data_IF_251851508616
#
_entry.id   IF_251851508616
#
_cell.length_a   1.000
_cell.length_b   1.000
_cell.length_c   1.000
_cell.angle_alpha   90.00
_cell.angle_beta   90.00
_cell.angle_gamma   90.00
#
_symmetry.space_group_name_H-M   'P 1'
#
loop_
_entity.id
_entity.type
_entity.pdbx_description
1 polymer ?
#
# COMPACT_ATOMS: atom_id res chain seq x y z
N UNK A 1 9.12 -9.56 -14.44
CA UNK A 1 9.02 -9.29 -13.61
C UNK A 1 8.45 -9.60 -12.39
N UNK A 2 9.35 -10.18 -11.20
CA UNK A 2 9.12 -11.42 -9.85
C UNK A 2 7.52 -10.37 -9.27
N UNK A 3 6.23 -10.38 -9.41
CA UNK A 3 5.49 -10.55 -8.71
C UNK A 3 5.03 -10.52 -7.33
N UNK A 4 5.84 -9.83 -6.52
CA UNK A 4 6.08 -10.10 -5.20
C UNK A 4 4.47 -9.89 -4.42
N UNK A 5 3.90 -10.92 -3.91
CA UNK A 5 2.34 -10.31 -3.35
C UNK A 5 3.46 -10.19 -1.45
N UNK A 6 3.28 -9.11 -1.24
CA UNK A 6 3.16 -8.71 -0.20
C UNK A 6 1.54 -8.61 0.21
N UNK A 7 1.43 -9.46 1.75
CA UNK A 7 0.03 -9.44 2.12
C UNK A 7 -0.78 -8.46 2.22
N UNK A 8 -0.48 -7.26 2.48
CA UNK A 8 -0.72 -5.61 2.78
C UNK A 8 -1.41 -4.65 1.58
N UNK A 9 -2.36 -4.30 1.87
CA UNK A 9 -3.13 -3.28 1.08
C UNK A 9 -2.51 -2.37 1.00
N UNK A 10 -1.98 -1.31 0.18
CA UNK A 10 -1.80 0.26 -0.24
C UNK A 10 -3.19 0.62 0.14
N UNK A 11 -3.01 1.40 1.06
CA UNK A 11 -4.47 2.31 1.65
C UNK A 11 -4.99 1.55 2.72
N UNK A 12 -4.62 1.12 2.96
CA UNK A 12 -5.11 -0.01 4.51
C UNK A 12 -4.59 0.32 5.34
N UNK A 13 -5.88 0.69 6.79
CA UNK A 13 -4.99 0.84 7.91
C UNK A 13 -4.92 -0.46 8.79
N UNK A 14 -3.27 -0.51 9.47
CA UNK A 14 -3.33 -1.47 10.65
C UNK A 14 -2.60 -1.44 11.76
N UNK A 15 -3.17 -1.47 12.23
CA UNK A 15 -3.12 -1.59 13.87
C UNK A 15 -2.00 -2.75 14.83
N UNK A 16 -1.32 -1.99 15.45
CA UNK A 16 0.41 -3.27 15.81
C UNK A 16 -0.52 -3.66 16.89
N UNK A 17 -0.37 -5.14 17.24
CA UNK A 17 -0.96 -5.82 17.80
C UNK A 17 0.82 -6.25 19.12
N UNK A 18 1.53 -5.87 18.50
CA UNK A 18 2.78 -5.88 19.36
C UNK A 18 3.68 -4.96 18.69
N UNK A 19 4.32 -4.20 19.92
CA UNK A 19 5.47 -3.61 19.20
C UNK A 19 6.70 -3.69 18.97
N UNK A 20 7.42 -3.06 18.11
CA UNK A 20 8.36 -3.37 16.89
C UNK A 20 9.10 -2.32 16.57
N UNK A 21 10.61 -1.99 16.05
CA UNK A 21 10.91 -1.04 15.66
C UNK A 21 10.68 0.36 15.93
N UNK A 22 10.15 1.11 15.20
CA UNK A 22 9.50 2.33 15.37
C UNK A 22 8.00 2.32 15.26
N UNK A 23 7.45 0.77 15.57
CA UNK A 23 5.96 0.66 15.30
C UNK A 23 5.84 0.44 17.37
N UNK A 24 4.12 1.47 17.28
CA UNK A 24 3.96 1.15 18.97
C UNK A 24 2.64 0.21 19.03
N UNK A 25 2.56 -0.04 20.16
CA UNK A 25 1.23 -1.25 19.84
C UNK A 25 0.06 -0.48 20.07
N UNK A 26 -0.72 -0.43 19.39
CA UNK A 26 -2.18 -0.52 19.54
C UNK A 26 -2.21 1.16 18.97
N UNK A 27 -1.21 1.62 18.37
CA UNK A 27 -1.15 2.85 17.43
C UNK A 27 -1.94 2.05 15.80
N UNK A 28 -2.35 2.53 15.01
CA UNK A 28 -2.61 2.84 13.89
C UNK A 28 -1.33 3.54 12.55
N UNK A 29 -1.50 2.66 11.55
CA UNK A 29 -0.90 2.64 10.24
C UNK A 29 -1.36 2.85 9.00
N UNK A 30 -1.25 3.42 8.12
CA UNK A 30 -1.72 3.57 7.10
C UNK A 30 -0.32 2.96 5.92
N UNK A 31 -0.40 1.73 5.61
CA UNK A 31 0.48 1.05 4.80
C UNK A 31 0.02 1.98 3.20
N UNK A 32 1.60 2.38 2.73
CA UNK A 32 1.82 3.11 1.78
C UNK A 32 1.78 2.86 0.27
N UNK A 33 2.87 1.42 0.81
CA UNK A 33 3.75 0.37 -0.06
C UNK A 33 5.02 0.18 -0.17
N UNK A 34 6.04 -0.21 -0.72
CA UNK A 34 7.37 -0.74 -0.36
C UNK A 34 8.21 -0.10 -1.53
N UNK A 35 9.61 -0.21 -1.55
CA UNK A 35 10.12 0.57 -2.28
C UNK A 35 11.11 -1.30 -2.94
N UNK A 36 11.89 -1.15 -3.65
CA UNK A 36 12.53 -2.43 -4.93
C UNK A 36 13.80 -2.97 -3.69
N UNK A 37 13.33 -4.37 -3.57
CA UNK A 37 14.92 -5.19 -3.16
C UNK A 37 16.14 -4.24 -2.43
N UNK A 38 15.80 -4.68 -1.09
CA UNK A 38 17.33 -5.19 -0.70
C UNK A 38 18.39 -6.06 -0.55
N UNK A 39 19.52 -5.66 -1.21
CA UNK A 39 20.27 -6.97 -1.16
C UNK A 39 21.88 -6.55 -0.60
N UNK A 40 22.06 -6.93 0.62
CA UNK A 40 22.83 -6.67 1.44
C UNK A 40 24.07 -7.70 1.52
N UNK A 41 24.11 -8.95 0.50
CA UNK A 41 24.81 -9.56 0.01
C UNK A 41 24.48 -11.08 0.82
N UNK A 42 23.77 -10.68 2.05
CA UNK A 42 23.49 -11.68 3.08
C UNK A 42 21.40 -12.19 3.54
N UNK A 43 21.09 -11.12 3.10
CA UNK A 43 19.51 -10.93 3.35
C UNK A 43 18.72 -10.12 1.86
N UNK A 44 18.03 -10.64 0.93
CA UNK A 44 17.18 -10.18 0.35
C UNK A 44 15.71 -10.11 0.60
N UNK A 45 15.06 -8.49 0.48
CA UNK A 45 13.81 -8.46 1.47
C UNK A 45 13.37 -6.84 0.37
N UNK A 46 12.34 -6.36 1.31
CA UNK A 46 11.48 -5.64 1.00
C UNK A 46 11.80 -4.71 1.96
N UNK A 47 11.94 -3.26 1.92
CA UNK A 47 11.34 -1.61 2.95
C UNK A 47 10.02 -1.36 2.16
N UNK A 48 9.30 -1.68 3.39
CA UNK A 48 7.57 -1.81 3.57
C UNK A 48 7.76 0.01 4.49
N UNK A 49 6.83 0.89 4.06
CA UNK A 49 6.49 1.77 4.81
C UNK A 49 5.06 2.20 5.01
N UNK A 50 4.86 3.00 6.02
CA UNK A 50 3.35 3.16 6.81
C UNK A 50 3.82 4.54 7.26
N UNK A 51 2.33 4.81 6.88
CA UNK A 51 2.07 6.67 7.50
C UNK A 51 1.63 6.55 8.84
N UNK A 52 2.03 7.31 9.79
CA UNK A 52 1.25 7.71 11.31
C UNK A 52 0.90 8.97 10.91
N UNK A 53 -0.67 8.95 10.98
CA UNK A 53 -1.76 10.05 10.90
C UNK A 53 -1.18 11.26 12.00
N UNK A 54 -1.89 11.00 13.10
CA UNK A 54 -1.13 11.39 14.35
C UNK A 54 0.11 12.43 14.09
N UNK A 55 1.13 11.67 14.13
CA UNK A 55 2.24 12.20 14.77
C UNK A 55 2.87 12.65 12.97
N UNK A 56 1.89 13.46 11.83
CA UNK A 56 2.76 13.51 10.55
C UNK A 56 4.06 12.65 9.80
N UNK A 57 4.02 11.06 10.29
CA UNK A 57 5.39 10.74 9.95
C UNK A 57 5.48 9.54 9.26
N UNK A 58 6.09 9.50 8.58
CA UNK A 58 6.47 8.13 7.87
C UNK A 58 7.65 7.19 8.33
N UNK A 59 6.80 5.85 8.50
CA UNK A 59 7.90 4.78 9.36
C UNK A 59 7.89 3.87 8.08
N UNK A 60 9.17 2.85 8.53
CA UNK A 60 9.76 2.01 7.75
C UNK A 60 10.19 0.78 8.49
N UNK A 61 9.67 -0.38 7.84
CA UNK A 61 10.02 -2.14 8.54
C UNK A 61 10.79 -2.13 7.36
N UNK A 62 12.00 -3.60 7.35
CA UNK A 62 12.62 -4.24 6.51
C UNK A 62 11.47 -5.78 6.72
N UNK A 63 11.46 -6.49 6.10
CA UNK A 63 11.13 -7.80 5.47
C UNK A 63 12.18 -8.42 4.45
N UNK A 64 12.47 -9.63 5.34
CA UNK A 64 12.68 -10.77 4.35
C UNK A 64 12.15 -11.57 3.12
N UNK A 65 12.31 -12.09 1.71
CA UNK A 65 11.55 -12.67 0.59
C UNK A 65 10.91 -14.19 1.66
N UNK A 66 11.82 -14.19 2.71
CA UNK A 66 11.59 -15.78 3.15
C UNK A 66 10.66 -15.46 3.93
N UNK A 67 10.54 -13.96 5.09
CA UNK A 67 9.44 -13.49 5.98
C UNK A 67 7.93 -13.43 4.78
N UNK A 68 8.23 -12.91 4.03
CA UNK A 68 6.38 -12.88 3.29
C UNK A 68 6.26 -13.78 2.79
N UNK A 69 6.86 -14.84 2.40
CA UNK A 69 6.58 -16.20 1.34
C UNK A 69 6.24 -17.62 2.58
N UNK A 70 6.48 -17.78 3.65
CA UNK A 70 6.50 -18.58 4.55
C UNK A 70 5.59 -18.27 5.63
N UNK A 71 5.55 -16.70 6.11
CA UNK A 71 4.84 -16.57 7.69
C UNK A 71 4.06 -15.79 7.37
N UNK A 72 2.63 -15.72 7.79
CA UNK A 72 1.96 -14.59 8.14
C UNK A 72 2.36 -13.15 8.60
N UNK A 73 2.16 -12.20 8.41
CA UNK A 73 2.79 -11.02 9.15
C UNK A 73 2.09 -10.73 10.23
N UNK A 74 2.35 -11.44 11.60
CA UNK A 74 1.54 -10.89 12.54
C UNK A 74 1.64 -9.93 13.54
N UNK A 75 2.79 -8.80 13.49
CA UNK A 75 2.62 -7.50 13.68
C UNK A 75 1.41 -6.73 13.77
N UNK A 76 0.84 -6.96 12.56
CA UNK A 76 -0.48 -6.25 12.15
C UNK A 76 -1.80 -6.73 12.23
N UNK A 77 -2.79 -5.97 12.46
CA UNK A 77 -3.71 -6.33 12.02
C UNK A 77 -4.51 -5.27 11.53
N UNK A 78 -5.51 -5.51 10.06
CA UNK A 78 -5.96 -4.51 9.24
C UNK A 78 -7.24 -4.08 10.06
N UNK A 79 -7.44 -2.86 10.18
CA UNK A 79 -8.72 -2.41 11.30
C UNK A 79 -9.28 -1.19 10.27
N UNK A 80 -8.88 -0.99 8.68
CA UNK A 80 -9.73 -0.01 7.86
C UNK A 80 -9.07 0.09 6.76
N UNK A 81 -9.08 1.39 6.35
CA UNK A 81 -8.36 1.87 4.95
C UNK A 81 -9.16 1.31 3.56
N UNK A 82 -8.79 2.15 2.61
CA UNK A 82 -9.45 1.83 1.28
C UNK A 82 -9.57 0.47 0.73
N UNK A 83 -10.60 0.02 0.56
CA UNK A 83 -10.89 -1.16 -0.21
C UNK A 83 -10.06 -1.53 -1.21
N UNK A 84 -9.89 -2.31 -1.66
CA UNK A 84 -9.22 -2.81 -2.55
C UNK A 84 -10.78 -2.85 -3.38
N UNK A 85 -10.82 -1.92 -4.75
CA UNK A 85 -12.06 -2.21 -5.95
C UNK A 85 -11.80 -3.88 -6.07
N UNK A 86 -13.02 -4.06 -6.25
CA UNK A 86 -13.66 -5.73 -6.16
C UNK A 86 -12.75 -5.74 -7.90
N UNK A 87 -11.83 -6.62 -8.62
CA UNK A 87 -11.31 -7.05 -9.91
C UNK A 87 -12.49 -5.98 -11.05
N UNK A 88 -13.57 -6.74 -10.72
CA UNK A 88 -14.91 -6.81 -11.76
C UNK A 88 -16.14 -5.76 -11.52
N UNK A 89 -15.53 -4.54 -10.42
CA UNK A 89 -17.05 -3.49 -9.62
C UNK A 89 -16.48 -2.95 -10.58
N UNK A 90 -16.09 -1.89 -11.36
CA UNK A 90 -15.98 -0.98 -12.24
C UNK A 90 -17.28 -1.69 -13.15
N UNK A 91 -18.38 -0.79 -13.20
CA UNK A 91 -18.78 -0.53 -14.11
C UNK A 91 -18.30 0.20 -15.56
N UNK A 92 -18.56 -0.53 -16.71
CA UNK A 92 -18.01 0.07 -18.17
C UNK A 92 -18.72 1.55 -18.02
N UNK A 93 -17.70 2.40 -18.19
CA UNK A 93 -17.57 3.76 -18.31
C UNK A 93 -18.81 4.24 -19.32
N UNK A 94 -20.18 4.94 -19.42
CA UNK A 94 -20.92 5.03 -20.10
C UNK A 94 -20.16 5.90 -20.92
N UNK A 95 -19.56 5.67 -22.13
CA UNK A 95 -18.97 7.07 -22.44
C UNK A 95 -19.87 7.76 -23.78
N UNK A 96 -21.09 7.49 -23.74
CA UNK A 96 -22.42 7.92 -24.22
C UNK A 96 -22.51 9.52 -23.48
N UNK A 97 -22.33 9.32 -22.25
CA UNK A 97 -22.46 10.68 -21.24
C UNK A 97 -21.40 11.34 -21.69
N UNK A 98 -20.07 11.01 -21.71
CA UNK A 98 -18.86 11.85 -22.15
C UNK A 98 -19.28 12.62 -23.02
N UNK A 99 -19.14 13.69 -22.58
CA UNK A 99 -18.88 15.09 -23.70
C UNK A 99 -17.89 14.94 -23.69
N UNK A 100 -17.65 14.91 -24.71
CA UNK A 100 -15.89 15.06 -25.27
C UNK A 100 -15.41 16.29 -25.68
N UNK A 101 -16.24 17.59 -25.60
CA UNK A 101 -15.85 18.68 -26.11
C UNK A 101 -15.20 19.70 -24.83
N UNK A 102 -15.74 18.72 -23.46
CA UNK A 102 -14.95 19.35 -22.49
C UNK A 102 -13.41 18.77 -22.38
N UNK A 103 -12.91 18.00 -23.11
CA UNK A 103 -11.43 17.34 -23.17
C UNK A 103 -10.39 17.64 -22.74
N UNK A 104 -9.72 19.14 -22.17
CA UNK A 104 -9.09 19.57 -21.69
C UNK A 104 -9.19 19.83 -20.67
N UNK A 105 -9.71 19.41 -19.84
CA UNK A 105 -9.68 19.61 -18.29
C UNK A 105 -9.25 18.11 -17.34
N UNK A 106 -9.77 16.75 -18.58
CA UNK A 106 -9.62 15.50 -17.89
C UNK A 106 -8.32 14.62 -17.60
N UNK A 107 -7.21 14.97 -18.74
CA UNK A 107 -5.82 14.66 -18.55
C UNK A 107 -5.16 15.05 -17.38
N UNK A 108 -5.41 15.69 -16.63
CA UNK A 108 -4.87 16.31 -15.58
C UNK A 108 -5.27 15.20 -14.18
N UNK A 109 -6.36 14.54 -14.45
CA UNK A 109 -6.89 13.80 -13.32
C UNK A 109 -6.57 12.64 -13.30
N UNK A 110 -6.65 11.60 -13.99
CA UNK A 110 -6.42 10.21 -14.65
C UNK A 110 -4.47 10.33 -14.34
N UNK A 111 -3.36 11.37 -15.01
CA UNK A 111 -1.91 11.52 -14.52
C UNK A 111 -1.86 11.46 -13.10
N UNK A 112 -2.68 11.72 -12.28
CA UNK A 112 -2.43 12.26 -10.73
C UNK A 112 -3.04 10.69 -10.36
N UNK A 113 -3.66 10.08 -10.31
CA UNK A 113 -4.39 8.34 -10.26
C UNK A 113 -3.25 7.70 -10.27
N UNK A 114 -2.51 7.36 -11.59
CA UNK A 114 -1.32 6.87 -12.14
C UNK A 114 0.05 6.49 -11.59
N UNK A 115 0.48 7.74 -10.56
CA UNK A 115 1.53 8.65 -10.28
C UNK A 115 1.55 8.51 -8.66
N UNK A 116 0.45 7.82 -8.03
CA UNK A 116 0.74 7.90 -6.29
C UNK A 116 0.55 6.55 -5.54
#
# INVERSE_FOLDING_TARGET
MVTVNVPLDTGAEYEVIKPFDTFQQHRRYTYVGFISFYDDRTIAGYELFFYHAENDKLHACRISINQIQKEPITFFKRVGGWERPAPNSIPPIDLSQLDLSQGKNYFNFIFLILNL
#
